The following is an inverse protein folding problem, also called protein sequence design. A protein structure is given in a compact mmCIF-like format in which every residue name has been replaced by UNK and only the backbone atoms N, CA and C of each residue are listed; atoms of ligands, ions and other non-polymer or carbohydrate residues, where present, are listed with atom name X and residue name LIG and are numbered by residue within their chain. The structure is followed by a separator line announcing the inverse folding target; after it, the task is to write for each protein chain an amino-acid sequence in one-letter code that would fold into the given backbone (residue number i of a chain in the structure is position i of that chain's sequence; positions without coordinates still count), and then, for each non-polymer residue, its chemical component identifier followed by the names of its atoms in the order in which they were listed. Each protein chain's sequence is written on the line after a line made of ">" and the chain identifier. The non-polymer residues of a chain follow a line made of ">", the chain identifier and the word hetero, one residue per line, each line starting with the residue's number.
data_IF_866434500939
#
_entry.id   IF_866434500939
#
_cell.length_a   1.000
_cell.length_b   1.000
_cell.length_c   1.000
_cell.angle_alpha   90.00
_cell.angle_beta   90.00
_cell.angle_gamma   90.00
#
_symmetry.space_group_name_H-M   'P 1'
#
loop_
_entity.id
_entity.type
_entity.pdbx_description
1 polymer ?
#
# COMPACT_ATOMS: atom_id res chain seq x y z
N UNK A 1 16.24 -0.39 16.79
CA UNK A 1 17.16 0.80 16.00
C UNK A 1 17.77 0.73 14.88
N UNK A 2 19.38 0.63 14.91
CA UNK A 2 20.23 0.65 13.64
C UNK A 2 19.72 -0.70 12.79
N UNK A 3 19.47 -2.03 13.22
CA UNK A 3 19.03 -2.68 12.61
C UNK A 3 17.61 -2.82 11.91
N UNK A 4 16.99 -2.65 12.51
CA UNK A 4 15.42 -1.67 12.17
C UNK A 4 15.45 -1.02 10.98
N UNK A 5 16.58 0.41 10.78
CA UNK A 5 16.63 0.97 9.36
C UNK A 5 17.82 0.44 8.24
N UNK A 6 18.58 -0.83 8.52
CA UNK A 6 19.69 -0.75 7.81
C UNK A 6 19.55 -2.43 7.15
N UNK A 7 18.50 -3.27 8.05
CA UNK A 7 18.39 -4.39 7.16
C UNK A 7 16.97 -4.92 7.19
N UNK A 8 15.99 -4.07 7.95
CA UNK A 8 14.34 -4.43 8.19
C UNK A 8 13.50 -4.00 7.07
N UNK A 9 13.91 -2.44 7.12
CA UNK A 9 13.23 -1.71 6.17
C UNK A 9 14.04 -2.24 4.76
N UNK A 10 14.96 -1.71 4.96
CA UNK A 10 15.67 -2.23 3.21
C UNK A 10 14.94 -3.01 2.54
N UNK A 11 14.98 -4.71 3.37
CA UNK A 11 14.54 -5.78 3.50
C UNK A 11 12.94 -5.63 2.54
N UNK A 12 12.22 -5.61 3.72
CA UNK A 12 10.91 -5.33 2.72
C UNK A 12 10.52 -4.37 1.96
N UNK A 13 11.16 -2.97 1.82
CA UNK A 13 10.84 -2.15 0.85
C UNK A 13 11.88 -3.15 -0.70
N UNK A 14 12.76 -3.89 -0.31
CA UNK A 14 13.32 -4.64 -1.89
C UNK A 14 12.44 -5.77 -2.08
N UNK A 15 11.61 -5.90 -1.12
CA UNK A 15 11.11 -7.49 -1.47
C UNK A 15 9.85 -7.06 -2.49
N UNK A 16 8.87 -5.62 -1.91
CA UNK A 16 7.88 -5.43 -2.29
C UNK A 16 8.74 -5.08 -3.74
N UNK A 17 9.54 -3.98 -3.93
CA UNK A 17 10.31 -4.04 -5.33
C UNK A 17 9.94 -4.84 -6.21
N UNK A 18 10.70 -5.69 -6.22
CA UNK A 18 11.09 -7.02 -6.59
C UNK A 18 9.70 -7.69 -7.53
N UNK A 19 8.67 -7.80 -6.50
CA UNK A 19 7.25 -8.69 -6.78
C UNK A 19 6.70 -7.40 -7.34
N UNK A 20 7.03 -5.94 -7.26
CA UNK A 20 6.38 -5.21 -8.43
C UNK A 20 6.45 -5.36 -9.71
N UNK A 21 7.94 -5.13 -9.86
CA UNK A 21 8.68 -5.20 -11.41
C UNK A 21 9.06 -6.24 -11.91
N UNK A 22 9.02 -7.80 -11.04
CA UNK A 22 8.73 -8.59 -11.69
C UNK A 22 7.59 -9.19 -12.78
N UNK A 23 6.62 -8.70 -12.97
CA UNK A 23 5.48 -8.71 -14.24
C UNK A 23 6.21 -8.26 -15.34
N UNK A 24 6.48 -6.87 -15.36
CA UNK A 24 7.34 -6.23 -16.66
C UNK A 24 8.35 -6.30 -16.87
N UNK A 25 9.29 -7.51 -16.13
CA UNK A 25 10.35 -7.81 -16.49
C UNK A 25 10.22 -9.09 -17.10
N UNK A 26 9.17 -10.30 -17.08
CA UNK A 26 8.55 -11.09 -17.66
C UNK A 26 7.56 -10.73 -19.19
N UNK A 27 7.61 -9.67 -19.20
CA UNK A 27 6.76 -8.77 -20.24
C UNK A 27 7.95 -8.59 -21.46
N UNK A 28 8.99 -8.00 -20.86
CA UNK A 28 10.15 -7.70 -21.40
C UNK A 28 10.87 -8.94 -22.13
N UNK A 29 10.56 -10.45 -21.28
CA UNK A 29 10.92 -11.15 -22.40
C UNK A 29 10.40 -11.75 -23.05
N UNK A 30 8.83 -11.64 -23.01
CA UNK A 30 8.01 -12.54 -23.64
C UNK A 30 8.06 -11.31 -25.41
N UNK A 31 8.41 -9.77 -24.91
CA UNK A 31 8.84 -9.63 -25.87
C UNK A 31 9.84 -9.76 -27.12
N UNK A 32 11.05 -9.79 -26.21
CA UNK A 32 11.92 -10.39 -26.73
C UNK A 32 12.28 -11.54 -27.13
N UNK A 33 11.37 -12.21 -26.71
CA UNK A 33 11.33 -13.74 -27.49
C UNK A 33 10.49 -13.36 -28.96
N UNK A 34 9.43 -12.69 -28.98
CA UNK A 34 8.63 -12.39 -29.99
C UNK A 34 9.25 -11.86 -31.17
N UNK A 35 10.34 -10.55 -30.83
CA UNK A 35 11.36 -10.01 -31.24
C UNK A 35 11.91 -10.70 -32.37
N UNK A 36 12.96 -11.55 -31.76
CA UNK A 36 13.53 -12.59 -32.37
C UNK A 36 13.15 -13.77 -33.16
N UNK A 37 11.57 -14.03 -33.01
CA UNK A 37 11.32 -15.11 -33.72
C UNK A 37 10.61 -14.32 -35.21
N UNK A 38 10.62 -13.10 -34.76
CA UNK A 38 10.08 -12.39 -36.13
C UNK A 38 11.44 -12.17 -36.83
N UNK A 39 11.98 -12.77 -38.17
CA UNK A 39 13.12 -11.92 -38.53
C UNK A 39 13.50 -10.88 -39.37
N UNK A 40 12.21 -10.10 -39.67
CA UNK A 40 12.05 -8.66 -40.29
C UNK A 40 12.33 -7.60 -39.31
N UNK A 41 11.93 -7.92 -37.95
CA UNK A 41 12.02 -7.00 -37.20
C UNK A 41 13.83 -7.22 -36.77
N UNK A 42 14.79 -6.10 -36.79
CA UNK A 42 16.12 -5.84 -36.24
C UNK A 42 16.49 -4.56 -36.01
N UNK A 43 15.81 -4.47 -34.70
CA UNK A 43 16.39 -3.41 -34.14
C UNK A 43 17.40 -2.84 -33.77
N UNK A 44 18.50 -2.12 -33.99
CA UNK A 44 19.67 -1.35 -33.82
C UNK A 44 19.64 -1.73 -32.33
N UNK A 45 20.96 -1.75 -31.77
CA UNK A 45 21.12 -2.03 -30.25
C UNK A 45 19.61 -2.47 -29.47
N UNK A 46 19.33 -3.19 -29.47
CA UNK A 46 17.86 -3.51 -28.98
C UNK A 46 18.36 -3.84 -27.26
N UNK A 47 19.78 -4.83 -27.09
CA UNK A 47 20.20 -4.42 -25.81
C UNK A 47 20.04 -3.57 -25.05
N UNK A 48 21.01 -2.70 -25.19
CA UNK A 48 20.93 -1.11 -25.01
C UNK A 48 19.63 -0.88 -24.86
N UNK A 49 18.66 -0.53 -25.29
CA UNK A 49 17.28 -0.42 -25.28
C UNK A 49 16.92 -1.08 -23.80
N UNK A 50 16.98 -2.41 -24.14
CA UNK A 50 16.13 -3.35 -22.91
C UNK A 50 16.82 -3.02 -21.46
N UNK A 51 18.18 -3.13 -21.55
CA UNK A 51 19.00 -2.64 -20.50
C UNK A 51 18.16 -1.03 -19.80
N UNK A 52 18.49 -0.30 -20.71
CA UNK A 52 17.66 0.74 -20.16
C UNK A 52 16.26 0.78 -19.47
N UNK A 53 15.85 0.30 -20.40
CA UNK A 53 14.13 0.22 -19.93
C UNK A 53 14.19 -0.63 -18.80
N UNK A 54 14.92 -2.23 -18.30
CA UNK A 54 14.76 -2.48 -17.07
C UNK A 54 15.08 -1.19 -16.08
N UNK A 55 16.40 -0.81 -16.26
CA UNK A 55 16.84 -0.10 -15.29
C UNK A 55 15.56 1.42 -15.15
N UNK A 56 15.23 1.80 -16.04
CA UNK A 56 14.11 3.03 -15.84
C UNK A 56 12.72 2.27 -14.94
N UNK A 57 12.51 1.63 -15.41
CA UNK A 57 11.35 0.60 -14.42
C UNK A 57 11.54 0.24 -13.17
N UNK A 58 12.74 -0.11 -12.86
CA UNK A 58 13.34 -0.41 -11.71
C UNK A 58 13.35 0.70 -10.53
N UNK A 59 13.87 2.17 -11.49
CA UNK A 59 13.85 3.27 -10.57
C UNK A 59 12.63 3.99 -10.88
N UNK A 60 11.83 3.94 -11.54
CA UNK A 60 10.37 4.23 -11.35
C UNK A 60 9.86 3.95 -10.49
N UNK A 61 9.68 2.17 -9.93
CA UNK A 61 8.91 1.59 -8.76
C UNK A 61 9.94 2.25 -7.71
N UNK A 62 11.18 1.90 -7.46
CA UNK A 62 11.70 2.54 -6.54
C UNK A 62 11.16 3.80 -6.14
N UNK A 63 11.06 4.75 -6.78
CA UNK A 63 10.48 6.09 -6.51
C UNK A 63 9.26 5.96 -5.73
N UNK A 64 8.22 5.28 -6.30
CA UNK A 64 6.90 5.36 -6.84
C UNK A 64 6.30 4.08 -5.14
N UNK A 65 7.22 3.29 -5.28
CA UNK A 65 7.17 2.46 -3.38
C UNK A 65 7.72 3.40 -2.54
N UNK A 66 8.89 3.53 -2.70
CA UNK A 66 9.02 4.97 -1.48
C UNK A 66 8.26 5.94 -1.02
N UNK A 67 7.48 6.21 -1.73
CA UNK A 67 6.44 7.95 -1.82
C UNK A 67 5.00 6.93 -1.48
N UNK A 68 4.82 5.38 -1.59
CA UNK A 68 3.73 5.05 -1.39
C UNK A 68 3.74 4.11 0.02
N UNK A 69 4.87 3.82 0.51
CA UNK A 69 4.95 3.57 1.59
C UNK A 69 5.70 4.76 2.85
N UNK A 70 5.76 5.83 2.07
CA UNK A 70 5.64 6.88 2.42
C UNK A 70 4.21 7.33 3.30
N UNK A 71 3.69 7.79 2.34
CA UNK A 71 2.36 8.07 2.39
C UNK A 71 1.14 7.22 3.57
N UNK A 72 1.49 5.71 3.41
CA UNK A 72 0.83 4.90 3.66
C UNK A 72 1.48 4.45 5.47
N UNK A 73 2.01 4.85 5.56
CA UNK A 73 2.91 4.96 6.91
C UNK A 73 2.32 6.08 8.10
N UNK A 74 2.15 7.64 7.34
CA UNK A 74 1.33 8.67 8.04
C UNK A 74 0.13 8.56 7.64
N UNK A 75 -0.95 8.18 6.69
CA UNK A 75 -2.09 8.12 6.49
C UNK A 75 -3.15 7.32 7.21
N UNK A 76 -3.75 7.91 7.87
CA UNK A 76 -5.07 7.19 8.48
C UNK A 76 -5.91 7.40 7.59
N UNK A 77 -6.75 5.78 7.11
CA UNK A 77 -7.87 6.00 6.57
C UNK A 77 -9.33 5.63 7.04
N UNK A 78 -10.07 6.76 6.82
CA UNK A 78 -11.80 6.17 7.19
C UNK A 78 -12.07 6.08 6.06
N UNK A 79 -12.94 4.83 6.64
CA UNK A 79 -14.29 4.08 5.13
C UNK A 79 -15.49 4.19 6.10
N UNK A 80 -16.41 5.05 5.16
CA UNK A 80 -17.84 5.32 5.86
C UNK A 80 -18.61 3.93 4.54
N UNK A 81 -19.23 3.40 5.25
CA UNK A 81 -20.33 2.03 4.94
C UNK A 81 -21.81 2.26 5.07
N UNK A 82 -22.48 2.79 4.25
CA UNK A 82 -24.11 2.50 4.39
C UNK A 82 -24.44 1.64 4.16
N UNK A 83 -24.61 0.36 5.16
CA UNK A 83 -25.59 -0.71 5.41
C UNK A 83 -27.20 -0.80 5.71
N UNK A 84 -27.64 -1.35 4.53
CA UNK A 84 -29.34 -1.46 4.76
C UNK A 84 -29.62 -2.94 5.21
N UNK A 85 -30.12 -2.81 5.99
CA UNK A 85 -30.48 -4.61 7.26
C UNK A 85 -32.02 -4.89 7.21
N UNK A 86 -32.72 -5.86 6.49
CA UNK A 86 -33.92 -6.23 6.23
C UNK A 86 -34.17 -6.08 7.98
N UNK A 87 -35.28 -5.40 8.06
CA UNK A 87 -36.18 -5.88 9.42
C UNK A 87 -35.25 -5.24 10.61
N UNK A 88 -34.63 -4.11 10.21
CA UNK A 88 -34.08 -3.17 11.37
C UNK A 88 -35.06 -3.34 12.48
N UNK A 89 -34.69 -3.09 13.73
CA UNK A 89 -35.73 -2.47 14.89
C UNK A 89 -35.75 -0.73 14.50
N UNK A 90 -36.87 -0.17 14.06
CA UNK A 90 -36.86 0.95 14.41
C UNK A 90 -36.00 2.09 14.91
N UNK A 91 -35.58 1.66 16.69
CA UNK A 91 -34.77 2.31 17.26
C UNK A 91 -33.32 2.06 16.87
N UNK A 92 -33.18 1.47 15.69
CA UNK A 92 -31.72 1.37 14.94
C UNK A 92 -31.83 1.94 13.96
N UNK A 93 -32.59 2.26 13.79
CA UNK A 93 -32.54 3.65 12.22
C UNK A 93 -31.90 4.71 12.64
N UNK A 94 -30.78 4.56 11.22
CA UNK A 94 -29.96 5.85 11.40
C UNK A 94 -28.91 5.75 12.86
N UNK A 95 -28.76 4.65 12.92
CA UNK A 95 -27.92 4.13 13.98
C UNK A 95 -26.34 4.42 13.19
N UNK A 96 -25.47 5.37 13.75
CA UNK A 96 -24.09 5.65 13.61
C UNK A 96 -22.71 4.91 14.19
N UNK A 97 -22.32 4.26 13.63
CA UNK A 97 -21.29 3.30 14.15
C UNK A 97 -19.82 3.38 13.79
N UNK A 98 -19.04 3.30 14.84
CA UNK A 98 -17.63 3.84 14.40
C UNK A 98 -17.05 2.22 14.72
N UNK A 99 -16.38 2.00 14.17
CA UNK A 99 -15.61 0.57 14.56
C UNK A 99 -14.14 0.48 13.89
N UNK A 100 -13.31 0.64 15.02
CA UNK A 100 -11.81 0.13 14.94
C UNK A 100 -11.22 -0.91 15.18
N UNK A 101 -10.34 -1.54 14.70
CA UNK A 101 -9.32 -2.54 15.64
C UNK A 101 -8.06 -2.74 15.25
N UNK A 102 -6.88 -3.09 15.96
CA UNK A 102 -5.77 -3.37 15.47
C UNK A 102 -4.77 -1.73 15.16
N UNK A 103 -5.25 -1.01 16.15
CA UNK A 103 -4.46 0.04 16.10
C UNK A 103 -2.79 0.15 16.50
N UNK A 104 -2.40 -1.17 17.22
CA UNK A 104 -1.18 -1.57 17.62
C UNK A 104 -0.30 -0.37 17.74
N UNK A 105 -0.36 0.46 19.09
CA UNK A 105 0.32 1.87 19.84
C UNK A 105 1.42 0.52 20.09
N UNK A 106 3.20 1.24 19.06
CA UNK A 106 3.70 0.90 19.09
C UNK A 106 5.25 1.83 19.10
N UNK A 107 6.14 1.57 18.90
CA UNK A 107 7.18 2.70 18.96
C UNK A 107 7.10 3.07 17.05
N UNK A 108 6.66 2.88 16.42
CA UNK A 108 6.08 3.37 14.94
C UNK A 108 4.82 3.74 14.83
N UNK A 109 3.90 3.53 15.46
CA UNK A 109 2.71 4.07 15.81
C UNK A 109 2.69 5.72 16.62
N UNK A 110 3.48 6.12 15.77
CA UNK A 110 4.19 7.78 16.58
C UNK A 110 2.30 8.47 16.85
N UNK A 111 2.75 9.75 18.30
CA UNK A 111 1.75 11.10 18.42
C UNK A 111 1.01 11.21 16.98
N UNK A 112 1.84 11.37 16.02
CA UNK A 112 0.90 12.03 14.64
C UNK A 112 0.14 11.31 13.74
N UNK A 113 0.39 9.79 14.14
CA UNK A 113 -0.94 8.98 13.45
C UNK A 113 -2.07 8.92 14.75
N UNK A 114 -1.86 8.75 15.81
CA UNK A 114 -3.01 9.35 17.01
C UNK A 114 -3.91 10.04 16.82
N UNK A 115 -3.08 11.15 17.08
CA UNK A 115 -3.30 12.39 16.75
C UNK A 115 -4.72 12.77 15.89
N UNK A 116 -4.19 12.27 14.12
CA UNK A 116 -4.86 12.13 13.13
C UNK A 116 -6.22 11.32 13.55
N UNK A 117 -5.66 10.01 13.96
CA UNK A 117 -7.00 9.10 14.14
C UNK A 117 -8.11 9.72 15.17
N UNK A 118 -7.52 10.12 16.44
CA UNK A 118 -8.44 10.86 17.15
C UNK A 118 -9.56 12.38 16.75
N UNK A 119 -8.92 12.56 15.40
CA UNK A 119 -9.37 13.85 14.88
C UNK A 119 -10.52 13.79 14.07
N UNK A 120 -10.10 12.36 13.56
CA UNK A 120 -10.65 11.89 12.09
C UNK A 120 -12.27 10.62 13.41
N UNK A 121 -12.22 10.46 14.26
CA UNK A 121 -13.13 9.39 15.05
C UNK A 121 -14.16 10.66 16.21
N UNK A 122 -13.54 11.74 16.27
CA UNK A 122 -14.27 12.81 16.74
C UNK A 122 -14.86 13.62 15.71
N UNK A 123 -14.93 13.47 14.34
CA UNK A 123 -15.23 13.92 13.24
C UNK A 123 -16.45 13.11 12.67
N UNK A 124 -16.63 11.85 13.67
CA UNK A 124 -17.34 10.88 12.47
C UNK A 124 -18.62 10.92 13.24
N UNK A 125 -19.06 11.78 14.57
CA UNK A 125 -19.84 11.71 15.47
C UNK A 125 -21.01 10.68 15.47
N UNK A 126 -20.06 9.19 15.46
CA UNK A 126 -20.58 8.03 15.63
C UNK A 126 -21.49 7.75 17.50
N UNK A 127 -22.61 7.72 17.34
CA UNK A 127 -23.43 7.08 18.69
C UNK A 127 -23.08 6.54 19.34
N UNK A 128 -22.37 5.11 18.55
CA UNK A 128 -21.86 3.92 19.06
C UNK A 128 -20.20 3.71 18.94
N UNK A 129 -19.64 3.45 19.43
CA UNK A 129 -17.82 2.76 19.29
C UNK A 129 -17.42 1.85 19.49
N UNK A 130 -17.70 0.84 18.76
CA UNK A 130 -16.88 -0.82 18.52
C UNK A 130 -15.64 -0.43 18.77
N UNK A 131 -14.42 -1.39 19.45
CA UNK A 131 -13.31 -1.42 19.52
C UNK A 131 -12.99 -2.90 19.37
N UNK A 132 -12.18 -3.78 18.64
CA UNK A 132 -12.13 -5.00 18.77
C UNK A 132 -10.30 -5.44 19.18
N UNK A 133 -9.97 -5.21 19.42
CA UNK A 133 -8.62 -5.82 20.17
C UNK A 133 -7.42 -4.82 19.96
N UNK A 134 -6.10 -4.98 20.54
CA UNK A 134 -5.04 -4.99 19.90
C UNK A 134 -4.64 -3.40 20.34
N UNK A 135 -4.92 -2.48 21.13
CA UNK A 135 -4.65 -1.17 21.75
C UNK A 135 -3.24 -0.75 21.36
N UNK A 136 -2.62 -1.73 22.46
CA UNK A 136 -1.12 -1.30 22.66
C UNK A 136 -0.17 -2.79 22.63
N UNK A 137 1.13 -2.56 22.36
CA UNK A 137 2.01 -4.08 22.05
C UNK A 137 3.63 -3.75 22.80
#
# INVERSE_FOLDING_TARGET
>A
HLIDYVLIFPFWLGLILVVEVLPYFLTLEIVNAVVKFIPSISIPNWQTVRATLLIAIVALFAVYIGIRTYLDTYRVRLQAYQVELNNLPSTLENLSLSFFSDIQVDKFTQERKLSQFEKKLKASNSELMLFAGDLVT
#
